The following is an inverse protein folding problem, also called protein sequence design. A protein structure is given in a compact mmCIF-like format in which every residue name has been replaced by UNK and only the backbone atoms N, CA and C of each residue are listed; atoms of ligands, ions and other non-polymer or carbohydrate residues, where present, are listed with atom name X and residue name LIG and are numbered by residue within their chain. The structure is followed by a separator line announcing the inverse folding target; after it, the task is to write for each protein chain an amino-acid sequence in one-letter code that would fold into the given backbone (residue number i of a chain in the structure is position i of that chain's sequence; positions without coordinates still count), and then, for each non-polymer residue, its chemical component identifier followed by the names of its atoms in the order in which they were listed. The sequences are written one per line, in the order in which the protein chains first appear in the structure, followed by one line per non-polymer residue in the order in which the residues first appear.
data_IF_289063620503
#
_entry.id   IF_289063620503
#
_cell.length_a   1.000
_cell.length_b   1.000
_cell.length_c   1.000
_cell.angle_alpha   90.00
_cell.angle_beta   90.00
_cell.angle_gamma   90.00
#
_symmetry.space_group_name_H-M   'P 1'
#
loop_
_entity.id
_entity.type
_entity.pdbx_description
1 polymer ?
#
# COMPACT_ATOMS: atom_id res chain seq x y z
N UNK A 1 -3.18 3.44 23.85
CA UNK A 1 -3.21 4.93 23.53
C UNK A 1 -1.64 5.05 22.53
N UNK A 2 -2.26 4.55 21.29
CA UNK A 2 -1.37 4.71 20.33
C UNK A 2 -2.22 5.09 18.79
N UNK A 3 -1.59 6.19 18.40
CA UNK A 3 -3.06 7.22 17.84
C UNK A 3 -3.36 6.83 16.10
N UNK A 4 -4.43 6.37 15.82
CA UNK A 4 -4.71 6.04 14.44
C UNK A 4 -4.84 7.40 13.56
N UNK A 5 -3.73 7.74 13.51
CA UNK A 5 -3.36 9.30 12.33
C UNK A 5 -3.07 8.78 10.72
N UNK A 6 -4.22 8.19 10.66
CA UNK A 6 -4.23 8.42 8.54
C UNK A 6 -5.83 8.50 8.59
N UNK A 7 -6.24 9.60 8.54
CA UNK A 7 -7.56 10.24 8.46
C UNK A 7 -7.45 10.69 7.15
N UNK A 8 -7.28 9.74 6.23
CA UNK A 8 -7.64 10.28 4.62
C UNK A 8 -8.82 10.10 4.55
N UNK A 9 -9.26 11.51 3.86
CA UNK A 9 -10.21 11.27 2.87
C UNK A 9 -10.54 10.47 1.66
N UNK A 10 -11.06 9.44 1.64
CA UNK A 10 -11.36 8.64 0.63
C UNK A 10 -12.13 9.17 -0.37
N UNK A 11 -11.55 10.20 -0.70
CA UNK A 11 -12.06 10.48 -2.58
C UNK A 11 -11.93 9.17 -3.36
N UNK A 12 -12.57 9.26 -4.55
CA UNK A 12 -12.42 8.18 -5.12
C UNK A 12 -11.71 8.34 -6.41
N UNK A 13 -10.14 8.47 -6.23
CA UNK A 13 -9.40 9.01 -6.89
C UNK A 13 -8.14 7.84 -6.81
N UNK A 14 -8.17 7.32 -8.68
CA UNK A 14 -6.93 5.84 -8.45
C UNK A 14 -5.69 6.81 -8.13
N UNK A 15 -5.48 6.80 -7.48
CA UNK A 15 -3.66 6.64 -6.79
C UNK A 15 -2.39 6.36 -7.36
N UNK A 16 -1.82 6.99 -8.38
CA UNK A 16 -0.39 6.64 -8.51
C UNK A 16 0.72 7.26 -7.93
N UNK A 17 1.41 6.35 -7.15
CA UNK A 17 2.24 7.32 -6.51
C UNK A 17 4.06 6.65 -6.86
N UNK A 18 5.00 7.49 -6.97
CA UNK A 18 6.04 6.92 -6.87
C UNK A 18 7.24 6.83 -5.89
N UNK A 19 7.47 5.58 -5.82
CA UNK A 19 8.35 5.17 -4.85
C UNK A 19 10.14 5.50 -4.87
N UNK A 20 9.90 6.73 -4.70
CA UNK A 20 10.96 7.47 -4.61
C UNK A 20 12.24 7.21 -3.60
N UNK A 21 12.12 6.04 -2.25
CA UNK A 21 12.88 5.37 -1.73
C UNK A 21 12.83 4.02 -2.36
N UNK A 22 14.29 3.53 -2.16
CA UNK A 22 14.87 2.24 -2.64
C UNK A 22 13.94 1.29 -2.25
N UNK A 23 14.12 0.20 -2.56
CA UNK A 23 13.16 -0.94 -1.75
C UNK A 23 13.57 -1.40 -0.37
N UNK A 24 15.08 -0.90 -0.28
CA UNK A 24 15.86 -1.14 1.46
C UNK A 24 15.15 -0.05 1.94
N UNK A 25 15.27 1.48 1.89
CA UNK A 25 14.68 2.35 2.57
C UNK A 25 13.44 2.55 3.17
N UNK A 26 12.50 2.27 2.22
CA UNK A 26 11.36 2.27 2.28
C UNK A 26 10.93 0.50 3.26
N UNK A 27 11.23 -0.58 3.16
CA UNK A 27 11.43 -1.62 4.81
C UNK A 27 12.06 -0.96 5.91
N UNK A 28 12.42 -0.20 5.80
CA UNK A 28 13.16 0.50 7.30
C UNK A 28 12.59 1.71 7.63
N UNK A 29 11.70 2.31 7.07
CA UNK A 29 11.23 3.66 7.17
C UNK A 29 9.46 3.14 7.80
N UNK A 30 9.06 1.71 7.46
CA UNK A 30 8.01 1.14 7.46
C UNK A 30 8.32 0.09 8.92
N UNK A 31 9.67 -0.17 9.58
CA UNK A 31 10.41 -1.19 10.28
C UNK A 31 10.07 -2.29 9.94
N UNK A 32 9.93 -3.07 8.98
CA UNK A 32 9.00 -4.16 7.93
C UNK A 32 10.63 -4.71 7.36
N UNK A 33 10.64 -5.77 7.15
CA UNK A 33 11.25 -6.67 6.19
C UNK A 33 10.70 -6.55 4.91
N UNK A 34 12.14 -6.14 3.86
CA UNK A 34 11.71 -6.08 2.62
C UNK A 34 11.07 -7.03 1.88
N UNK A 35 10.97 -8.41 2.39
CA UNK A 35 10.48 -9.76 2.06
C UNK A 35 8.92 -9.69 2.47
N UNK A 36 8.86 -9.12 3.57
CA UNK A 36 7.28 -9.05 4.08
C UNK A 36 6.51 -7.92 3.28
N UNK A 37 6.81 -6.62 3.28
CA UNK A 37 6.75 -5.54 2.31
C UNK A 37 6.08 -6.13 0.71
N UNK A 38 7.19 -6.61 0.33
CA UNK A 38 7.18 -7.22 -1.04
C UNK A 38 5.85 -8.19 -1.04
N UNK A 39 6.17 -9.15 -0.11
CA UNK A 39 5.00 -10.31 -0.12
C UNK A 39 3.18 -9.83 0.22
N UNK A 40 3.29 -8.69 0.95
CA UNK A 40 1.68 -7.75 0.85
C UNK A 40 1.37 -6.80 -0.55
N UNK A 41 2.71 -6.54 -1.03
CA UNK A 41 2.39 -5.89 -2.47
C UNK A 41 1.72 -7.19 -3.70
N UNK A 42 2.63 -8.15 -3.20
CA UNK A 42 2.43 -8.94 -4.19
C UNK A 42 0.89 -10.11 -4.13
N UNK A 43 0.33 -9.89 -2.29
CA UNK A 43 -0.80 -9.90 -2.11
C UNK A 43 -1.76 -8.87 -2.66
N UNK A 44 -2.26 -7.84 -2.40
CA UNK A 44 -2.48 -6.52 -3.53
C UNK A 44 -2.16 -6.85 -4.52
N UNK A 45 -1.34 -6.90 -5.47
CA UNK A 45 -1.33 -7.20 -6.97
C UNK A 45 -2.14 -8.40 -7.28
N UNK A 46 -2.34 -9.28 -6.41
CA UNK A 46 -2.52 -10.57 -6.85
C UNK A 46 -4.60 -10.79 -6.73
N UNK A 47 -4.89 -9.37 -5.41
CA UNK A 47 -6.37 -9.28 -5.55
C UNK A 47 -6.96 -8.08 -6.50
N UNK A 48 -5.64 -7.76 -7.16
CA UNK A 48 -6.17 -6.95 -8.47
C UNK A 48 -6.52 -5.57 -7.49
N UNK A 49 -6.15 -5.00 -6.28
CA UNK A 49 -6.12 -4.26 -5.58
C UNK A 49 -5.18 -2.67 -6.36
N UNK A 50 -3.66 -3.32 -6.39
CA UNK A 50 -2.74 -2.29 -6.75
C UNK A 50 -2.56 -2.77 -8.57
N UNK A 51 -1.81 -2.09 -8.93
CA UNK A 51 -1.17 -2.31 -10.27
C UNK A 51 0.14 -1.75 -10.08
N UNK A 52 1.59 -2.76 -10.48
CA UNK A 52 3.19 -2.31 -10.68
C UNK A 52 3.03 -2.00 -12.34
N UNK A 53 3.24 -1.02 -12.55
CA UNK A 53 3.67 -0.37 -13.92
C UNK A 53 5.25 -0.38 -14.03
N UNK A 54 5.77 -0.16 -12.94
CA UNK A 54 7.33 -0.21 -12.66
C UNK A 54 7.15 -0.22 -11.43
N UNK A 55 8.75 -0.59 -11.08
CA UNK A 55 9.22 -1.63 -9.72
C UNK A 55 9.37 -0.26 -8.77
N UNK A 56 9.29 0.92 -9.20
CA UNK A 56 9.17 2.48 -8.36
C UNK A 56 8.06 3.14 -8.79
N UNK A 57 6.62 2.79 -9.43
CA UNK A 57 5.35 3.32 -9.46
C UNK A 57 4.53 2.66 -9.27
N UNK A 58 3.77 2.81 -8.10
CA UNK A 58 2.63 2.16 -7.70
C UNK A 58 1.34 2.55 -8.01
N UNK A 59 0.07 1.75 -8.98
CA UNK A 59 -1.02 2.74 -8.95
C UNK A 59 -2.36 2.13 -8.19
N UNK A 60 -2.34 2.65 -7.40
CA UNK A 60 -4.00 2.55 -6.15
C UNK A 60 -5.20 2.13 -7.52
N UNK A 61 -5.57 0.70 -7.71
CA UNK A 61 -6.69 0.36 -8.61
C UNK A 61 -7.81 0.60 -7.58
N UNK A 62 -7.85 0.49 -6.62
CA UNK A 62 -9.15 0.31 -5.85
C UNK A 62 -8.93 1.12 -4.22
N UNK A 63 -8.52 2.38 -4.23
CA UNK A 63 -8.37 2.93 -3.34
C UNK A 63 -9.47 2.35 -1.91
N UNK A 64 -10.64 2.53 -1.90
CA UNK A 64 -11.64 1.82 -0.78
C UNK A 64 -11.64 0.71 -0.36
N UNK A 65 -10.93 0.14 -1.38
CA UNK A 65 -11.12 -1.41 -0.48
C UNK A 65 -9.49 -1.69 0.21
N UNK A 66 -8.52 -0.86 -0.13
CA UNK A 66 -7.25 -1.15 0.47
C UNK A 66 -7.19 -0.29 1.68
N UNK A 67 -8.25 0.88 1.57
CA UNK A 67 -8.47 1.83 3.30
C UNK A 67 -9.39 0.50 4.25
N UNK A 68 -9.85 -0.30 3.27
CA UNK A 68 -10.71 -1.28 4.46
C UNK A 68 -9.91 -2.05 5.03
N UNK A 69 -9.08 -2.63 4.04
CA UNK A 69 -8.28 -3.65 4.68
C UNK A 69 -6.80 -3.13 5.42
N UNK A 70 -6.25 -1.36 5.31
CA UNK A 70 -5.64 -0.79 6.27
C UNK A 70 -6.32 -0.64 7.64
N UNK A 71 -7.67 -0.42 7.61
CA UNK A 71 -8.72 -0.29 8.81
C UNK A 71 -8.57 -1.73 9.56
N UNK A 72 -8.45 -3.07 8.91
CA UNK A 72 -8.66 -3.94 9.07
C UNK A 72 -10.21 -4.56 9.02
N UNK A 73 -11.09 -3.66 8.44
CA UNK A 73 -11.93 -4.10 8.02
C UNK A 73 -12.84 -5.13 7.07
N UNK A 74 -11.25 -5.53 6.52
CA UNK A 74 -11.35 -6.07 5.52
C UNK A 74 -10.20 -7.07 4.98
N UNK A 75 -9.98 -8.21 4.57
CA UNK A 75 -9.03 -9.12 4.43
C UNK A 75 -9.05 -9.74 3.26
N UNK A 76 -7.95 -9.47 2.84
CA UNK A 76 -7.22 -9.80 1.15
C UNK A 76 -6.76 -11.33 1.24
#
# INVERSE_FOLDING_TARGET
MFQNVFRQRAGSESRVFNLYLGRGDLADWLGLSLETVSRCFTKLKRAQLIDFDEPEIVTLLNLPVLQAIADGAASV
#
